data_IF_407537521457
#
_entry.id   IF_407537521457
#
_cell.length_a   1.000
_cell.length_b   1.000
_cell.length_c   1.000
_cell.angle_alpha   90.00
_cell.angle_beta   90.00
_cell.angle_gamma   90.00
#
_symmetry.space_group_name_H-M   'P 1'
#
loop_
_entity.id
_entity.type
_entity.pdbx_description
1 polymer ?
#
# COMPACT_ATOMS: atom_id res chain seq x y z
N UNK A 1 37.18 20.82 13.75
CA UNK A 1 38.50 21.36 12.85
C UNK A 1 38.87 22.46 14.38
N UNK A 2 38.33 23.31 14.62
CA UNK A 2 39.05 24.32 14.94
C UNK A 2 39.53 23.82 16.30
N UNK A 3 38.93 22.91 17.16
CA UNK A 3 39.21 21.99 18.38
C UNK A 3 40.96 21.68 17.87
N UNK A 4 40.85 20.18 16.97
CA UNK A 4 42.01 19.76 16.36
C UNK A 4 43.26 20.66 16.16
N UNK A 5 43.04 21.92 15.61
CA UNK A 5 43.95 22.97 15.13
C UNK A 5 44.20 23.40 16.63
N UNK A 6 43.70 23.57 17.51
CA UNK A 6 44.18 24.32 19.01
C UNK A 6 44.95 22.86 19.76
N UNK A 7 44.15 21.54 19.59
CA UNK A 7 44.98 20.61 20.23
C UNK A 7 46.22 20.21 19.16
N UNK A 8 46.53 20.63 18.08
CA UNK A 8 48.08 20.43 17.56
C UNK A 8 49.02 21.56 17.57
N UNK A 9 48.30 22.66 17.92
CA UNK A 9 48.80 24.06 18.70
C UNK A 9 49.80 23.61 19.86
N UNK A 10 48.87 22.85 20.86
CA UNK A 10 49.22 22.31 22.18
C UNK A 10 50.07 20.82 22.13
N UNK A 11 49.99 20.48 21.38
CA UNK A 11 51.08 19.46 21.03
C UNK A 11 52.76 19.92 20.85
N UNK A 12 52.35 21.10 19.59
CA UNK A 12 53.58 21.87 19.29
C UNK A 12 54.32 22.31 20.38
N UNK A 13 53.40 22.87 20.77
CA UNK A 13 54.19 24.07 22.18
C UNK A 13 54.43 23.26 23.52
N UNK A 14 54.24 21.68 23.35
CA UNK A 14 54.76 20.58 23.71
C UNK A 14 55.77 19.50 24.17
N UNK A 15 56.40 19.94 23.13
CA UNK A 15 57.60 19.39 22.42
C UNK A 15 58.83 20.29 22.36
N UNK A 16 59.87 20.08 23.09
CA UNK A 16 60.92 20.52 23.45
C UNK A 16 62.22 20.72 22.55
N UNK A 17 62.23 19.31 21.02
CA UNK A 17 62.71 19.68 20.34
C UNK A 17 61.42 20.10 18.76
N UNK A 18 60.67 20.93 19.22
CA UNK A 18 59.86 21.07 17.82
C UNK A 18 60.58 21.91 17.07
N UNK A 19 60.47 21.35 15.21
CA UNK A 19 61.14 22.42 14.33
C UNK A 19 60.41 23.21 13.70
N UNK A 20 61.19 24.50 13.47
CA UNK A 20 60.47 25.66 13.01
C UNK A 20 58.94 25.39 12.00
N UNK A 21 59.38 24.33 10.85
CA UNK A 21 58.04 23.92 10.27
C UNK A 21 57.31 23.37 10.62
N UNK A 22 57.13 22.74 11.75
CA UNK A 22 55.84 22.33 12.46
C UNK A 22 54.95 23.72 13.52
N UNK A 23 55.84 24.18 14.00
CA UNK A 23 55.10 25.54 14.64
C UNK A 23 54.68 26.40 13.19
N UNK A 24 55.33 26.33 12.24
CA UNK A 24 54.57 27.02 10.79
C UNK A 24 53.16 26.43 10.78
N UNK A 25 53.39 24.93 10.55
CA UNK A 25 52.24 24.08 10.14
C UNK A 25 51.19 24.19 11.15
N UNK A 26 50.87 24.30 12.59
CA UNK A 26 50.23 24.66 13.41
C UNK A 26 49.98 25.36 13.46
N UNK A 27 51.03 26.63 13.38
CA UNK A 27 50.20 28.36 13.16
C UNK A 27 49.37 28.59 11.47
N UNK A 28 49.45 28.00 11.00
CA UNK A 28 48.49 27.94 9.64
C UNK A 28 47.31 27.37 9.87
N UNK A 29 47.23 26.25 10.16
CA UNK A 29 46.13 25.29 11.03
C UNK A 29 44.96 25.94 11.85
N UNK A 30 45.73 26.52 12.67
CA UNK A 30 44.86 27.52 13.59
C UNK A 30 44.31 28.67 12.81
N UNK A 31 45.36 29.74 11.73
CA UNK A 31 44.60 30.31 11.27
C UNK A 31 44.07 30.10 10.39
N UNK A 32 44.11 28.90 9.26
CA UNK A 32 42.78 28.37 8.38
C UNK A 32 41.53 28.69 9.61
N UNK A 33 41.40 27.85 10.61
CA UNK A 33 40.74 27.80 11.48
C UNK A 33 39.66 28.62 12.26
N UNK A 34 40.72 29.65 12.89
CA UNK A 34 40.16 30.98 12.79
C UNK A 34 39.08 31.76 11.72
N UNK A 35 39.81 31.73 10.45
CA UNK A 35 39.29 32.16 9.40
C UNK A 35 37.59 31.27 8.96
N UNK A 36 37.62 30.21 9.18
CA UNK A 36 36.19 29.36 9.59
C UNK A 36 35.44 29.64 10.74
N UNK A 37 35.98 30.46 11.61
CA UNK A 37 35.17 30.71 12.62
C UNK A 37 34.48 32.07 12.17
N UNK A 38 35.16 32.60 10.93
CA UNK A 38 34.46 34.19 10.94
C UNK A 38 33.64 33.29 9.61
N UNK A 39 33.17 32.57 9.01
CA UNK A 39 32.26 31.91 8.39
C UNK A 39 31.23 32.11 9.66
N UNK A 40 30.30 32.47 9.14
CA UNK A 40 29.07 32.24 9.90
C UNK A 40 28.25 30.99 9.93
N UNK A 41 28.34 30.10 10.74
CA UNK A 41 27.53 28.88 11.15
C UNK A 41 26.24 28.43 10.29
N UNK A 42 26.14 27.19 9.83
CA UNK A 42 24.55 27.26 9.16
C UNK A 42 23.41 27.29 10.17
N UNK A 43 22.47 27.60 9.19
CA UNK A 43 21.40 27.89 9.93
C UNK A 43 20.92 26.32 9.74
N UNK A 44 20.10 25.72 11.06
CA UNK A 44 19.87 24.03 10.53
C UNK A 44 18.91 23.85 11.19
N UNK A 45 17.75 24.80 11.16
CA UNK A 45 16.73 24.95 11.72
C UNK A 45 15.78 23.71 10.74
N UNK A 46 15.67 24.18 9.36
CA UNK A 46 14.99 22.88 8.40
C UNK A 46 15.51 21.46 8.35
N UNK A 47 16.71 21.14 9.01
CA UNK A 47 17.05 19.48 9.07
C UNK A 47 17.09 19.46 10.31
N UNK A 48 16.82 20.00 11.41
CA UNK A 48 16.13 19.73 12.12
C UNK A 48 14.59 19.53 12.24
N UNK A 49 13.74 20.06 11.52
CA UNK A 49 12.75 19.78 11.51
C UNK A 49 12.25 18.22 10.57
N UNK A 50 13.02 18.33 9.88
CA UNK A 50 13.57 16.65 8.95
C UNK A 50 13.52 15.41 9.54
N UNK A 51 14.74 15.81 10.49
CA UNK A 51 15.18 15.00 11.67
C UNK A 51 13.95 14.43 12.68
N UNK A 52 13.33 15.24 12.96
CA UNK A 52 12.12 15.33 13.63
C UNK A 52 10.81 14.48 13.25
N UNK A 53 10.69 14.61 11.21
CA UNK A 53 9.49 14.43 10.63
C UNK A 53 10.31 12.53 10.41
N UNK A 54 11.57 12.70 10.08
CA UNK A 54 12.24 11.34 9.66
C UNK A 54 11.90 10.29 10.90
N UNK A 55 11.92 11.12 12.30
CA UNK A 55 11.91 9.82 13.51
C UNK A 55 10.37 9.52 14.07
N UNK A 56 9.18 10.22 13.31
CA UNK A 56 8.11 10.00 13.31
C UNK A 56 6.92 8.70 12.06
N UNK A 57 8.75 8.64 11.25
CA UNK A 57 8.51 7.30 10.13
C UNK A 57 8.21 5.86 10.84
N UNK A 58 7.13 5.26 10.76
CA UNK A 58 7.15 4.01 11.02
C UNK A 58 7.23 2.88 9.93
N UNK A 59 8.48 2.64 9.46
CA UNK A 59 9.01 1.98 8.05
C UNK A 59 8.60 0.78 8.05
N UNK A 60 7.62 -0.11 8.98
CA UNK A 60 6.98 -1.27 8.97
C UNK A 60 5.66 -0.67 7.82
N UNK A 61 5.07 0.45 8.02
CA UNK A 61 3.97 0.88 6.52
C UNK A 61 4.54 0.53 5.71
N UNK A 62 5.89 0.50 5.16
CA UNK A 62 6.17 0.98 3.69
C UNK A 62 6.95 -0.35 3.38
N UNK A 63 6.81 -0.43 2.32
CA UNK A 63 7.69 -1.35 1.03
C UNK A 63 9.41 -1.38 1.28
N UNK A 64 9.39 -2.06 1.32
CA UNK A 64 11.62 -2.38 1.39
C UNK A 64 12.26 -1.47 0.38
N UNK A 65 11.68 -1.03 -0.63
CA UNK A 65 12.40 -0.05 -1.59
C UNK A 65 12.26 1.27 -1.36
N UNK A 66 13.41 2.26 -1.27
CA UNK A 66 13.38 3.03 -0.26
C UNK A 66 13.69 3.33 0.76
N UNK A 67 13.86 2.43 1.94
CA UNK A 67 14.18 2.31 3.03
C UNK A 67 15.62 2.44 3.60
N UNK A 68 16.45 1.59 2.46
CA UNK A 68 18.05 2.16 2.91
C UNK A 68 18.39 3.19 2.61
N UNK A 69 17.78 3.68 1.06
CA UNK A 69 18.21 5.80 0.99
C UNK A 69 17.65 6.35 2.32
N UNK A 70 16.20 6.18 2.38
CA UNK A 70 15.91 7.01 3.38
C UNK A 70 17.06 7.31 4.72
N UNK A 71 17.44 5.60 5.36
CA UNK A 71 18.03 5.30 6.55
C UNK A 71 19.36 5.78 6.15
N UNK A 72 20.31 5.79 5.24
CA UNK A 72 21.24 6.87 4.86
C UNK A 72 21.41 8.04 4.76
N UNK A 73 20.17 8.63 4.30
CA UNK A 73 20.10 9.96 4.49
C UNK A 73 19.91 10.58 5.50
N UNK A 74 19.11 9.78 6.51
CA UNK A 74 18.93 10.53 8.18
C UNK A 74 20.13 10.02 8.53
N UNK A 75 21.19 9.28 8.50
CA UNK A 75 22.24 9.06 8.99
C UNK A 75 23.60 10.13 8.83
N UNK A 76 23.18 10.53 6.82
CA UNK A 76 24.13 11.94 6.85
C UNK A 76 23.36 12.91 7.41
N UNK A 77 21.97 13.52 7.18
CA UNK A 77 21.12 14.56 8.25
C UNK A 77 21.75 14.38 10.02
N UNK A 78 21.83 13.64 10.30
CA UNK A 78 22.12 13.57 11.61
C UNK A 78 24.05 13.94 12.31
N UNK A 79 24.19 13.32 10.99
CA UNK A 79 26.01 13.68 11.26
C UNK A 79 26.16 15.08 10.87
N UNK A 80 25.77 15.80 9.86
CA UNK A 80 25.69 16.93 9.49
C UNK A 80 24.76 18.16 10.52
N UNK A 81 24.15 17.58 11.13
CA UNK A 81 23.15 18.46 12.22
C UNK A 81 24.60 18.32 13.55
N UNK A 82 25.21 17.32 14.07
CA UNK A 82 26.06 17.02 14.56
C UNK A 82 27.31 17.66 15.05
N UNK A 83 28.15 18.05 13.26
CA UNK A 83 28.98 18.40 13.22
C UNK A 83 29.25 20.47 13.45
N UNK A 84 29.31 20.77 14.12
CA UNK A 84 29.68 22.29 14.81
C UNK A 84 30.32 23.15 13.54
N UNK A 85 31.41 22.54 12.69
CA UNK A 85 32.11 23.21 11.85
C UNK A 85 31.20 23.78 10.48
N UNK A 86 30.10 22.85 10.92
CA UNK A 86 29.41 22.25 9.22
C UNK A 86 28.55 23.77 8.31
N UNK A 87 28.71 24.39 6.91
CA UNK A 87 28.53 25.25 6.28
C UNK A 87 26.97 24.82 6.04
N UNK A 88 26.39 25.93 5.51
CA UNK A 88 24.81 26.06 5.02
C UNK A 88 24.77 25.43 3.76
N UNK A 89 25.73 25.15 2.88
CA UNK A 89 25.80 24.29 1.67
C UNK A 89 25.37 22.73 1.88
N UNK A 90 26.28 22.06 3.49
CA UNK A 90 26.34 21.25 3.36
C UNK A 90 24.58 20.64 4.28
N UNK A 91 24.49 21.50 4.83
CA UNK A 91 23.48 21.85 5.87
C UNK A 91 22.02 21.49 4.53
N UNK A 92 22.21 22.08 3.45
CA UNK A 92 20.97 21.93 2.54
C UNK A 92 20.91 20.84 1.90
N UNK A 93 22.55 20.17 2.02
CA UNK A 93 22.59 19.16 0.97
C UNK A 93 21.67 17.67 1.35
N UNK A 94 22.63 17.87 2.96
CA UNK A 94 21.51 16.94 3.75
C UNK A 94 20.26 16.96 3.79
N UNK A 95 19.46 18.29 3.81
CA UNK A 95 18.38 18.46 3.77
C UNK A 95 17.67 17.89 2.51
N UNK A 96 17.66 18.04 1.50
CA UNK A 96 17.36 18.15 0.39
C UNK A 96 17.71 16.67 -0.02
N UNK A 97 18.67 15.89 0.52
CA UNK A 97 18.83 14.62 0.61
C UNK A 97 17.64 13.73 1.22
N UNK A 98 18.00 13.98 2.50
CA UNK A 98 16.61 13.21 3.50
C UNK A 98 15.03 13.74 3.16
N UNK A 99 14.54 14.60 2.82
CA UNK A 99 13.79 15.28 2.00
C UNK A 99 12.83 14.33 1.23
N UNK A 100 14.09 14.31 -0.60
CA UNK A 100 14.21 13.52 -1.34
C UNK A 100 13.85 11.67 -1.18
N UNK A 101 14.76 11.46 -0.06
CA UNK A 101 14.06 9.91 0.05
C UNK A 101 13.24 9.79 1.14
N UNK A 102 12.74 10.72 1.92
CA UNK A 102 11.29 10.59 2.25
C UNK A 102 10.35 10.45 1.79
N UNK A 103 10.35 11.69 0.89
CA UNK A 103 9.73 11.51 -0.49
C UNK A 103 9.57 10.38 -1.86
N UNK A 104 10.71 9.31 -1.47
CA UNK A 104 11.01 8.04 -2.22
C UNK A 104 10.07 6.78 -1.59
N UNK A 105 10.07 7.07 -0.45
CA UNK A 105 8.86 5.55 0.55
C UNK A 105 8.24 5.80 -0.02
N UNK A 106 7.38 4.34 -0.23
CA UNK A 106 5.90 4.24 -0.30
C UNK A 106 5.26 3.27 0.11
N UNK A 107 3.77 3.76 0.72
CA UNK A 107 2.98 2.65 1.58
C UNK A 107 2.97 1.34 1.14
N UNK A 108 2.74 0.34 1.82
CA UNK A 108 2.29 -1.20 1.66
C UNK A 108 0.43 -0.87 0.74
N UNK A 109 0.28 -1.84 -0.31
CA UNK A 109 -0.88 -1.59 -0.72
C UNK A 109 -1.52 -2.34 0.56
N UNK A 110 -3.15 -1.96 1.05
CA UNK A 110 -3.90 -1.90 2.16
C UNK A 110 -4.69 -3.53 1.64
N UNK A 111 -4.23 -4.82 2.26
CA UNK A 111 -4.97 -6.12 2.38
C UNK A 111 -5.97 -6.41 2.69
N UNK A 112 -6.24 -5.60 4.09
CA UNK A 112 -6.80 -5.99 5.12
C UNK A 112 -8.74 -6.68 4.38
N UNK A 113 -9.07 -6.27 3.42
CA UNK A 113 -10.21 -6.81 2.60
C UNK A 113 -9.73 -7.91 1.94
N UNK A 114 -8.67 -8.32 0.90
CA UNK A 114 -8.43 -9.55 0.87
C UNK A 114 -7.99 -10.60 1.81
N UNK A 115 -7.52 -10.20 2.76
CA UNK A 115 -7.39 -11.02 4.22
C UNK A 115 -8.49 -11.39 4.39
N UNK A 116 -9.46 -10.08 5.02
CA UNK A 116 -10.94 -10.90 5.53
C UNK A 116 -11.77 -11.64 4.33
N UNK A 117 -11.69 -11.74 2.88
CA UNK A 117 -12.41 -12.32 2.17
C UNK A 117 -11.81 -13.96 1.80
N UNK A 118 -10.24 -14.20 1.98
CA UNK A 118 -9.44 -15.28 1.70
C UNK A 118 -9.71 -16.02 3.30
N UNK A 119 -9.74 -15.59 4.34
CA UNK A 119 -10.34 -15.95 5.89
C UNK A 119 -12.02 -16.67 6.01
N UNK A 120 -12.17 -15.79 5.11
CA UNK A 120 -13.82 -16.25 5.01
C UNK A 120 -14.24 -17.87 3.90
N UNK A 121 -13.00 -18.21 3.24
CA UNK A 121 -13.26 -19.19 2.01
C UNK A 121 -12.06 -19.71 1.82
N UNK A 122 -11.49 -19.94 2.75
CA UNK A 122 -10.22 -20.97 2.51
C UNK A 122 -10.84 -22.71 3.14
N UNK A 123 -11.73 -22.80 3.46
CA UNK A 123 -12.21 -23.95 4.41
C UNK A 123 -13.31 -24.33 4.06
N UNK A 124 -13.49 -23.52 2.46
CA UNK A 124 -14.71 -24.04 1.96
C UNK A 124 -14.69 -25.05 1.24
N UNK A 125 -16.13 -26.27 1.62
CA UNK A 125 -15.81 -27.85 1.51
C UNK A 125 -16.75 -27.15 -0.21
N UNK A 126 -15.87 -27.59 -1.05
CA UNK A 126 -16.33 -27.37 -2.26
C UNK A 126 -16.68 -28.87 -2.68
N UNK A 127 -16.85 -30.03 -2.02
CA UNK A 127 -17.49 -31.30 -2.57
C UNK A 127 -19.41 -31.17 -2.96
N UNK A 128 -19.95 -30.05 -2.75
CA UNK A 128 -21.61 -29.95 -2.82
C UNK A 128 -21.53 -28.95 -4.37
N UNK A 129 -20.17 -28.89 -5.41
CA UNK A 129 -19.94 -28.07 -6.47
C UNK A 129 -20.10 -29.11 -7.56
N UNK A 130 -20.06 -27.87 -8.74
CA UNK A 130 -19.27 -28.63 -9.88
C UNK A 130 -18.01 -28.33 -9.83
N UNK A 131 -17.37 -30.00 -9.97
CA UNK A 131 -15.72 -29.56 -10.39
C UNK A 131 -15.56 -28.14 -11.53
N UNK A 132 -15.93 -27.88 -12.48
CA UNK A 132 -15.55 -26.71 -13.02
C UNK A 132 -15.51 -25.32 -12.40
N UNK A 133 -16.85 -25.28 -11.53
CA UNK A 133 -16.82 -23.80 -10.40
C UNK A 133 -15.86 -23.99 -9.30
N UNK A 134 -15.65 -24.79 -9.12
CA UNK A 134 -14.61 -25.32 -7.90
C UNK A 134 -13.12 -24.80 -8.66
N UNK A 135 -12.66 -25.41 -9.84
CA UNK A 135 -11.94 -25.64 -10.20
C UNK A 135 -11.13 -23.51 -10.67
N UNK A 136 -12.59 -23.18 -10.68
CA UNK A 136 -12.73 -21.57 -11.47
C UNK A 136 -12.18 -21.12 -9.98
N UNK A 137 -12.66 -21.46 -8.91
CA UNK A 137 -12.69 -20.81 -7.10
C UNK A 137 -11.61 -20.96 -6.76
N UNK A 138 -10.63 -22.35 -6.81
CA UNK A 138 -9.73 -22.58 -6.17
C UNK A 138 -8.48 -21.74 -7.15
N UNK A 139 -8.94 -21.97 -8.58
CA UNK A 139 -7.54 -20.86 -9.11
C UNK A 139 -7.54 -19.11 -8.52
N UNK A 140 -8.62 -18.68 -8.32
CA UNK A 140 -9.09 -17.47 -8.16
C UNK A 140 -8.88 -17.46 -6.68
N UNK A 141 -8.55 -18.10 -5.49
CA UNK A 141 -8.04 -18.45 -4.25
C UNK A 141 -6.72 -18.54 -4.43
N UNK A 142 -5.80 -19.28 -5.10
CA UNK A 142 -5.02 -19.07 -5.45
C UNK A 142 -3.85 -17.73 -5.88
N UNK A 143 -4.68 -17.16 -6.98
CA UNK A 143 -4.22 -16.14 -7.36
C UNK A 143 -4.57 -14.84 -5.78
N UNK A 144 -5.40 -14.99 -5.23
CA UNK A 144 -5.44 -14.06 -4.25
C UNK A 144 -4.36 -14.52 -3.24
N UNK A 145 -4.39 -15.45 -2.76
CA UNK A 145 -3.31 -15.62 -1.66
C UNK A 145 -1.60 -15.09 -1.98
N UNK A 146 -1.18 -15.17 -3.79
CA UNK A 146 -0.26 -14.97 -4.48
C UNK A 146 -0.76 -13.11 -4.48
N UNK A 147 -1.18 -12.70 -4.30
CA UNK A 147 -1.25 -10.95 -4.07
C UNK A 147 -1.24 -10.73 -2.87
N UNK A 148 -1.76 -11.23 -1.60
CA UNK A 148 -1.67 -11.48 -0.28
C UNK A 148 -0.02 -11.86 -0.17
N UNK A 149 0.58 -12.61 -0.48
CA UNK A 149 2.09 -12.87 -0.20
C UNK A 149 2.96 -11.85 -0.41
N UNK A 150 2.57 -10.95 -2.11
CA UNK A 150 3.61 -10.26 -2.31
C UNK A 150 3.73 -8.83 -1.76
N UNK A 151 4.73 -8.80 -1.15
CA UNK A 151 4.98 -7.35 0.01
C UNK A 151 5.76 -6.64 -0.58
N UNK A 152 6.01 -6.24 -1.91
CA UNK A 152 6.62 -5.25 -2.76
C UNK A 152 5.35 -4.55 -3.31
N UNK A 153 3.71 -4.93 -3.07
CA UNK A 153 2.92 -4.35 -3.78
C UNK A 153 2.59 -2.66 -2.68
N UNK A 154 2.77 -1.67 -3.28
CA UNK A 154 2.71 -0.21 -2.65
C UNK A 154 1.27 0.17 -2.81
N UNK A 155 0.84 1.54 -2.40
CA UNK A 155 -0.34 2.34 -2.42
C UNK A 155 -0.42 2.58 -4.24
N UNK A 156 0.35 2.33 -4.68
CA UNK A 156 0.27 2.50 -6.05
C UNK A 156 -0.07 1.24 -7.06
N UNK A 157 -0.15 -0.09 -6.37
CA UNK A 157 -0.33 -1.11 -6.59
C UNK A 157 -1.90 -1.59 -5.93
N UNK A 158 -2.37 -0.64 -5.35
CA UNK A 158 -4.38 -0.98 -4.77
C UNK A 158 -4.96 -1.80 -5.60
N UNK A 159 -4.55 -1.44 -6.96
CA UNK A 159 -6.14 -1.74 -8.16
C UNK A 159 -5.49 -3.39 -8.21
N UNK A 160 -4.38 -3.63 -7.96
CA UNK A 160 -4.32 -5.45 -8.08
C UNK A 160 -4.97 -5.83 -6.85
N UNK A 161 -5.01 -5.70 -5.88
CA UNK A 161 -5.34 -6.01 -4.43
C UNK A 161 -7.14 -5.79 -4.75
N UNK A 162 -7.74 -4.86 -5.16
CA UNK A 162 -8.96 -4.66 -5.40
C UNK A 162 -9.07 -5.69 -6.40
N UNK A 163 -9.02 -5.53 -7.22
CA UNK A 163 -9.51 -6.74 -8.53
C UNK A 163 -8.46 -8.35 -8.11
N UNK A 164 -7.86 -8.53 -7.58
CA UNK A 164 -8.22 -9.77 -6.82
C UNK A 164 -8.84 -10.11 -5.51
N UNK A 165 -9.57 -9.27 -4.58
CA UNK A 165 -10.51 -9.21 -3.89
C UNK A 165 -12.01 -9.14 -4.52
N UNK A 166 -12.08 -8.92 -5.93
CA UNK A 166 -13.26 -8.82 -7.06
C UNK A 166 -13.34 -10.16 -7.64
N UNK A 167 -12.38 -10.90 -8.22
CA UNK A 167 -11.70 -12.12 -8.81
C UNK A 167 -12.37 -13.37 -7.45
N UNK A 168 -11.53 -13.10 -6.81
CA UNK A 168 -11.71 -14.15 -5.79
C UNK A 168 -13.92 -14.08 -5.03
N UNK A 169 -13.99 -12.80 -5.03
CA UNK A 169 -15.57 -12.69 -4.85
C UNK A 169 -16.47 -13.39 -5.89
N UNK A 170 -16.05 -12.87 -7.34
CA UNK A 170 -16.60 -13.35 -8.30
C UNK A 170 -16.61 -14.87 -8.69
N UNK A 171 -15.25 -15.60 -7.74
CA UNK A 171 -15.62 -16.45 -8.37
C UNK A 171 -16.69 -17.66 -7.20
N UNK A 172 -16.44 -16.84 -6.09
CA UNK A 172 -17.28 -17.78 -4.60
C UNK A 172 -18.93 -17.53 -5.15
N UNK A 173 -19.26 -16.46 -5.38
CA UNK A 173 -20.65 -15.97 -6.29
C UNK A 173 -20.63 -16.90 -7.29
N UNK A 174 -19.54 -17.09 -7.94
CA UNK A 174 -20.26 -18.04 -9.14
C UNK A 174 -19.98 -19.90 -9.16
N UNK A 175 -19.84 -20.37 -7.50
CA UNK A 175 -20.05 -21.66 -7.45
C UNK A 175 -21.37 -22.49 -7.40
N UNK A 176 -21.29 -23.40 -8.52
CA UNK A 176 -22.69 -23.50 -9.01
C UNK A 176 -23.09 -25.10 -8.06
N UNK A 177 -23.53 -25.38 -7.46
CA UNK A 177 -24.17 -26.88 -6.69
C UNK A 177 -23.83 -27.85 -8.23
N UNK A 178 -23.34 -29.00 -7.93
CA UNK A 178 -23.62 -30.31 -8.37
C UNK A 178 -24.92 -30.55 -8.75
N UNK A 179 -25.60 -30.81 -9.50
CA UNK A 179 -27.01 -31.33 -9.91
C UNK A 179 -26.92 -32.99 -9.50
N UNK A 180 -27.85 -32.55 -7.96
CA UNK A 180 -27.76 -33.75 -7.30
C UNK A 180 -27.83 -35.55 -7.86
N UNK A 181 -26.69 -36.47 -8.05
CA UNK A 181 -26.96 -37.38 -7.89
C UNK A 181 -28.49 -38.00 -7.49
N UNK A 182 -29.18 -38.46 -7.62
CA UNK A 182 -30.70 -38.97 -6.84
C UNK A 182 -30.16 -40.60 -7.25
N UNK A 183 -30.31 -41.22 -6.26
CA UNK A 183 -30.07 -42.69 -6.50
C UNK A 183 -30.60 -43.39 -7.38
N UNK A 184 -29.82 -44.04 -8.17
CA UNK A 184 -30.92 -45.25 -9.20
C UNK A 184 -31.42 -46.00 -8.71
N UNK A 185 -32.49 -45.97 -8.52
CA UNK A 185 -33.27 -46.87 -8.09
C UNK A 185 -33.52 -47.88 -9.21
N UNK A 186 -33.18 -49.21 -9.42
CA UNK A 186 -33.32 -50.21 -10.34
C UNK A 186 -34.81 -50.78 -10.66
N UNK A 187 -35.27 -50.65 -11.59
CA UNK A 187 -36.43 -51.49 -11.99
C UNK A 187 -37.99 -51.17 -11.61
N UNK A 188 -38.98 -51.56 -12.65
CA UNK A 188 -40.38 -51.17 -11.99
C UNK A 188 -40.96 -50.64 -13.56
N UNK A 189 -41.17 -51.99 -14.33
CA UNK A 189 -42.44 -51.42 -15.30
C UNK A 189 -43.28 -51.37 -15.19
N UNK A 190 -44.37 -50.80 -16.44
CA UNK A 190 -45.77 -50.41 -16.14
C UNK A 190 -46.48 -50.13 -17.26
N UNK A 191 -47.31 -50.46 -17.99
CA UNK A 191 -47.44 -50.19 -19.46
C UNK A 191 -48.66 -49.41 -19.67
N UNK A 192 -48.82 -48.56 -20.81
CA UNK A 192 -50.47 -48.64 -21.56
C UNK A 192 -51.25 -47.18 -20.99
N UNK A 193 -51.20 -46.22 -22.20
CA UNK A 193 -51.49 -46.14 -23.26
C UNK A 193 -53.24 -45.21 -22.87
N UNK A 194 -53.43 -44.03 -23.54
CA UNK A 194 -55.08 -43.04 -24.17
C UNK A 194 -54.74 -41.77 -23.64
N UNK A 195 -55.45 -40.98 -24.30
CA UNK A 195 -55.63 -41.00 -25.74
C UNK A 195 -56.99 -40.00 -25.41
N UNK A 196 -56.70 -38.97 -26.80
CA UNK A 196 -58.32 -38.24 -27.56
C UNK A 196 -59.28 -37.16 -26.76
N UNK A 197 -58.67 -35.71 -27.07
CA UNK A 197 -59.77 -35.38 -27.88
C UNK A 197 -60.18 -33.67 -26.57
N UNK A 198 -61.42 -32.60 -27.42
CA UNK A 198 -61.36 -31.75 -26.90
C UNK A 198 -60.96 -30.78 -26.35
N UNK A 199 -60.88 -28.99 -27.23
CA UNK A 199 -61.33 -28.24 -27.97
C UNK A 199 -62.24 -27.51 -27.35
N UNK A 200 -62.30 -26.07 -28.22
CA UNK A 200 -63.06 -25.02 -28.12
C UNK A 200 -63.47 -23.75 -26.68
N UNK A 201 -63.38 -22.67 -26.67
CA UNK A 201 -63.33 -21.73 -27.32
C UNK A 201 -63.81 -20.74 -26.35
N UNK A 202 -63.47 -19.35 -26.97
CA UNK A 202 -63.36 -18.34 -28.02
C UNK A 202 -62.74 -17.25 -27.60
N UNK A 203 -63.16 -15.78 -28.40
CA UNK A 203 -62.36 -14.70 -28.63
C UNK A 203 -61.32 -13.56 -27.41
N UNK A 204 -61.41 -12.15 -28.48
CA UNK A 204 -61.14 -12.06 -29.86
C UNK A 204 -60.56 -10.21 -29.22
N UNK A 205 -59.17 -10.36 -29.88
CA UNK A 205 -58.84 -8.73 -29.98
C UNK A 205 -57.59 -8.34 -30.84
N UNK A 206 -58.45 -7.82 -32.02
CA UNK A 206 -57.72 -7.01 -32.96
C UNK A 206 -56.77 -5.83 -32.44
N UNK A 207 -55.52 -5.07 -32.92
CA UNK A 207 -54.58 -5.46 -34.49
C UNK A 207 -53.70 -4.22 -33.98
N UNK A 208 -52.40 -4.93 -34.79
CA UNK A 208 -51.58 -3.61 -35.09
C UNK A 208 -49.88 -3.96 -34.71
N UNK A 209 -49.12 -4.47 -35.45
CA UNK A 209 -48.80 -4.48 -36.63
C UNK A 209 -47.55 -3.55 -36.29
N UNK A 210 -46.13 -3.54 -36.94
CA UNK A 210 -45.80 -5.01 -37.00
C UNK A 210 -43.75 -4.35 -37.23
N UNK A 211 -43.60 -5.15 -37.53
CA UNK A 211 -41.98 -5.49 -38.09
C UNK A 211 -40.71 -5.39 -36.69
N UNK A 212 -39.41 -6.09 -36.47
CA UNK A 212 -39.47 -6.73 -36.90
C UNK A 212 -38.07 -7.60 -36.36
N UNK A 213 -37.90 -9.03 -36.37
CA UNK A 213 -36.54 -9.89 -35.29
C UNK A 213 -36.01 -9.08 -34.26
N UNK A 214 -35.74 -10.50 -33.79
CA UNK A 214 -35.05 -10.18 -31.99
C UNK A 214 -35.09 -11.57 -31.09
N UNK A 215 -35.73 -12.44 -31.14
CA UNK A 215 -35.69 -13.71 -30.32
C UNK A 215 -35.76 -13.48 -28.89
N UNK A 216 -36.75 -14.47 -28.33
CA UNK A 216 -37.45 -14.90 -26.90
C UNK A 216 -36.46 -14.43 -25.63
N UNK A 217 -36.90 -14.06 -24.60
CA UNK A 217 -38.10 -14.03 -23.57
C UNK A 217 -38.37 -15.33 -22.71
N UNK A 218 -38.88 -15.48 -21.76
CA UNK A 218 -38.99 -14.68 -20.50
C UNK A 218 -39.49 -15.39 -19.17
N UNK A 219 -38.94 -14.36 -18.11
CA UNK A 219 -39.59 -14.51 -17.05
C UNK A 219 -39.14 -15.31 -15.79
N UNK A 220 -39.24 -15.16 -14.69
CA UNK A 220 -38.63 -15.96 -13.47
C UNK A 220 -39.87 -16.60 -12.63
N UNK A 221 -38.92 -17.45 -11.61
CA UNK A 221 -39.98 -17.61 -10.77
C UNK A 221 -39.06 -17.36 -9.31
N UNK A 222 -39.80 -16.87 -8.23
CA UNK A 222 -39.20 -15.95 -7.21
C UNK A 222 -40.04 -16.74 -5.45
N UNK A 223 -39.41 -17.29 -4.84
CA UNK A 223 -39.28 -17.47 -3.51
C UNK A 223 -38.26 -18.70 -2.71
N UNK A 224 -37.58 -18.60 -1.54
CA UNK A 224 -37.86 -18.28 -0.50
C UNK A 224 -37.04 -19.17 0.74
N UNK A 225 -36.44 -18.78 1.50
CA UNK A 225 -36.26 -17.33 2.58
C UNK A 225 -34.93 -17.43 3.44
N UNK A 226 -34.14 -16.31 3.42
CA UNK A 226 -34.13 -15.28 4.44
C UNK A 226 -33.19 -16.06 5.10
N UNK A 227 -31.94 -16.02 6.04
CA UNK A 227 -31.18 -15.80 6.79
C UNK A 227 -30.33 -13.98 6.51
N UNK A 228 -30.79 -13.06 7.61
CA UNK A 228 -30.00 -11.98 6.99
C UNK A 228 -29.03 -12.10 8.00
N UNK A 229 -27.67 -11.77 7.66
CA UNK A 229 -26.83 -11.31 8.75
C UNK A 229 -26.55 -9.99 8.55
N UNK A 230 -26.72 -9.29 9.10
CA UNK A 230 -26.86 -7.16 8.86
C UNK A 230 -27.17 -7.47 10.43
N UNK A 231 -25.48 -6.79 10.53
CA UNK A 231 -25.01 -6.18 12.29
C UNK A 231 -23.84 -5.68 12.09
N UNK A 232 -23.16 -4.90 11.83
CA UNK A 232 -21.76 -3.77 12.33
C UNK A 232 -21.06 -3.98 11.08
N UNK A 233 -19.78 -3.23 10.90
CA UNK A 233 -19.65 -2.23 11.51
C UNK A 233 -19.47 -0.98 10.67
N UNK A 234 -20.52 -0.35 11.56
CA UNK A 234 -20.50 1.42 11.27
C UNK A 234 -19.65 2.38 12.24
N UNK A 235 -18.46 2.92 11.65
CA UNK A 235 -17.20 3.85 12.00
C UNK A 235 -16.20 3.11 12.76
N UNK A 236 -15.06 3.52 12.18
CA UNK A 236 -14.20 4.27 12.77
C UNK A 236 -13.22 5.55 12.67
N UNK A 237 -13.44 6.80 12.93
CA UNK A 237 -12.68 7.34 12.33
C UNK A 237 -11.51 8.00 13.37
N UNK A 238 -10.54 8.10 12.80
CA UNK A 238 -9.52 8.90 12.83
C UNK A 238 -8.39 9.32 11.92
N UNK A 239 -7.79 10.45 11.66
CA UNK A 239 -6.92 10.96 12.05
C UNK A 239 -5.51 10.14 12.09
N UNK A 240 -4.36 11.07 10.95
CA UNK A 240 -4.17 12.44 10.92
C UNK A 240 -3.16 12.18 9.85
N UNK A 241 -2.75 12.82 8.62
CA UNK A 241 -3.61 14.36 8.65
C UNK A 241 -3.03 15.16 7.90
N UNK A 242 -3.71 16.21 7.14
CA UNK A 242 -3.12 17.32 5.83
C UNK A 242 -2.68 18.56 6.50
N UNK A 243 -1.16 18.67 6.48
CA UNK A 243 -0.19 19.75 6.82
C UNK A 243 -1.08 21.12 5.82
N UNK A 244 -1.69 21.81 6.29
CA UNK A 244 -2.04 23.32 6.31
C UNK A 244 -0.80 24.33 6.33
N UNK A 245 -0.40 24.46 4.68
CA UNK A 245 1.00 25.25 4.44
C UNK A 245 0.47 26.41 4.83
N UNK A 246 0.70 26.90 6.24
CA UNK A 246 0.77 28.29 6.08
C UNK A 246 1.59 29.14 5.76
N UNK A 247 1.67 29.88 4.81
CA UNK A 247 2.07 30.91 3.83
C UNK A 247 2.37 32.28 4.52
N UNK A 248 2.72 32.10 5.90
CA UNK A 248 2.63 33.42 6.72
C UNK A 248 3.67 34.47 5.85
N UNK A 249 3.32 35.03 5.32
CA UNK A 249 3.96 36.71 4.45
C UNK A 249 4.76 36.89 5.82
N UNK A 250 5.50 37.14 5.30
CA UNK A 250 6.46 38.41 6.30
C UNK A 250 6.60 39.59 5.29
N UNK A 251 6.20 41.13 5.65
CA UNK A 251 6.08 42.13 4.90
C UNK A 251 7.91 42.19 5.14
N UNK A 252 7.93 42.88 3.63
CA UNK A 252 9.19 44.02 3.78
C UNK A 252 8.73 45.17 4.10
N UNK A 253 9.78 46.03 5.19
CA UNK A 253 9.60 47.71 5.48
C UNK A 253 11.13 47.75 5.37
#
# INVERSE_FOLDING_TARGET
MFADAIAKGEAVMADEDATRDEVLDAAKDLMFAVHALEMKAADKTDLEMALELADMIDLDKYVEAGQAEFLAAKETAEAVMADGDAMQPETNEAWEALVEAINALRLKADKSVLEDLISQVEDLDLSGYTEESAAIFRAALEAANSVLADATLSDKDQAKVDDAVKTLRAAYDGLEKAQGTKPENPGGSGDNQGAASGNDNNSSSQKGQGTGAGTSADKAAKTGDNTPIAAACAGLVLASGAVLVILRRRSAK
#
